data_IF_672665190937
#
_entry.id   IF_672665190937
#
_cell.length_a   1.000
_cell.length_b   1.000
_cell.length_c   1.000
_cell.angle_alpha   90.00
_cell.angle_beta   90.00
_cell.angle_gamma   90.00
#
_symmetry.space_group_name_H-M   'P 1'
#
loop_
_entity.id
_entity.type
_entity.pdbx_description
1 polymer ?
#
# COMPACT_ATOMS: atom_id res chain seq x y z
N UNK A 1 10.09 -18.45 6.15
CA UNK A 1 10.48 -17.17 4.92
C UNK A 1 10.10 -15.87 5.68
N UNK A 2 10.80 -15.03 5.68
CA UNK A 2 10.81 -13.30 5.60
C UNK A 2 9.37 -13.27 4.76
N UNK A 3 8.71 -12.79 6.16
CA UNK A 3 7.48 -12.07 5.93
C UNK A 3 8.10 -10.99 5.31
N UNK A 4 7.08 -10.23 3.90
CA UNK A 4 7.66 -9.21 3.83
C UNK A 4 6.60 -7.98 4.56
N UNK A 5 6.60 -7.10 4.71
CA UNK A 5 5.43 -6.32 5.37
C UNK A 5 5.32 -5.16 3.76
N UNK A 6 3.72 -4.35 3.89
CA UNK A 6 3.66 -3.56 3.19
C UNK A 6 3.19 -2.05 3.97
N UNK A 7 3.52 -0.77 4.20
CA UNK A 7 3.07 -0.02 4.86
C UNK A 7 1.69 1.12 3.27
N UNK A 8 0.70 0.90 4.66
CA UNK A 8 -0.23 1.77 3.49
C UNK A 8 0.10 3.20 4.78
N UNK A 9 -0.49 4.25 3.82
CA UNK A 9 -0.26 5.65 4.29
C UNK A 9 -2.02 6.25 4.02
N UNK A 10 -2.75 5.93 5.25
CA UNK A 10 -4.03 6.78 5.64
C UNK A 10 -4.52 7.94 5.94
N UNK A 11 -5.49 8.17 5.31
CA UNK A 11 -5.96 9.75 5.81
C UNK A 11 -6.97 9.53 6.06
N UNK A 12 -7.48 10.13 7.47
CA UNK A 12 -8.58 9.92 7.95
C UNK A 12 -9.00 11.36 8.16
N UNK A 13 -10.51 11.84 7.83
CA UNK A 13 -10.79 13.11 8.27
C UNK A 13 -12.24 12.75 9.03
N UNK A 14 -12.35 13.76 9.81
CA UNK A 14 -13.42 14.18 10.61
C UNK A 14 -13.92 15.25 10.53
N UNK A 15 -15.35 16.01 9.56
CA UNK A 15 -15.87 16.72 9.26
C UNK A 15 -16.73 17.22 10.22
N UNK A 16 -16.43 17.41 11.68
CA UNK A 16 -17.62 17.85 12.92
C UNK A 16 -18.79 18.35 12.23
N UNK A 17 -18.28 19.37 11.31
CA UNK A 17 -19.58 20.56 10.48
C UNK A 17 -20.34 19.92 9.48
N UNK A 18 -20.14 18.51 9.00
CA UNK A 18 -20.92 18.26 8.03
C UNK A 18 -21.56 16.97 8.53
N UNK A 19 -20.74 16.33 9.57
CA UNK A 19 -20.77 15.15 10.37
C UNK A 19 -20.71 13.98 9.68
N UNK A 20 -19.73 14.04 8.62
CA UNK A 20 -18.48 13.48 7.93
C UNK A 20 -17.37 12.88 8.50
N UNK A 21 -17.20 11.36 8.16
CA UNK A 21 -16.13 11.03 8.72
C UNK A 21 -15.73 10.23 7.47
N UNK A 22 -14.55 10.24 6.74
CA UNK A 22 -13.91 9.21 5.84
C UNK A 22 -12.35 9.15 6.23
N UNK A 23 -12.11 8.05 5.88
CA UNK A 23 -11.12 6.98 5.63
C UNK A 23 -10.60 7.11 4.20
N UNK A 24 -9.16 7.93 3.65
CA UNK A 24 -8.80 7.36 2.34
C UNK A 24 -7.87 6.80 2.16
N UNK A 25 -7.58 5.65 1.27
CA UNK A 25 -5.85 5.40 1.52
C UNK A 25 -5.33 6.33 0.35
N UNK A 26 -4.02 6.92 0.73
CA UNK A 26 -3.11 8.03 0.40
C UNK A 26 -2.26 6.71 -0.46
N UNK A 27 -1.33 6.04 -0.41
CA UNK A 27 -0.54 5.30 -0.85
C UNK A 27 -0.22 4.03 -0.42
N UNK A 28 0.38 3.03 -0.62
CA UNK A 28 1.19 1.70 -0.45
C UNK A 28 2.30 2.16 -1.17
N UNK A 29 3.56 1.16 0.06
CA UNK A 29 5.19 1.25 0.11
C UNK A 29 5.66 0.08 0.60
N UNK A 30 6.45 -0.28 -0.29
CA UNK A 30 7.27 -1.27 0.33
C UNK A 30 8.43 -1.07 1.61
N UNK A 31 8.64 0.35 1.94
CA UNK A 31 9.46 0.65 2.76
C UNK A 31 8.82 1.18 3.98
N UNK A 32 9.24 1.01 4.91
CA UNK A 32 8.59 2.26 6.00
C UNK A 32 9.35 3.86 5.82
N UNK A 33 10.45 3.77 5.72
CA UNK A 33 10.71 5.41 5.40
C UNK A 33 10.09 5.89 4.33
N UNK A 34 9.98 5.00 3.05
CA UNK A 34 8.92 5.56 2.04
C UNK A 34 7.61 6.20 2.57
N UNK A 35 7.22 5.59 3.08
CA UNK A 35 5.67 5.53 3.25
C UNK A 35 5.61 6.77 4.82
N UNK A 36 6.98 6.77 5.89
CA UNK A 36 6.59 7.93 6.10
C UNK A 36 7.50 9.44 5.49
N UNK A 37 7.74 9.26 4.75
CA UNK A 37 8.01 10.14 4.18
C UNK A 37 6.88 10.81 3.01
N UNK A 38 5.92 9.98 2.32
CA UNK A 38 4.61 10.13 1.70
C UNK A 38 4.03 10.88 2.75
N UNK A 39 3.86 10.19 4.06
CA UNK A 39 2.91 10.59 4.97
C UNK A 39 3.26 12.28 5.39
N UNK A 40 4.35 12.58 5.24
CA UNK A 40 4.49 13.91 5.86
C UNK A 40 4.41 14.88 4.97
N UNK A 41 4.57 14.40 3.89
CA UNK A 41 3.96 15.47 2.63
C UNK A 41 2.56 15.34 2.27
N UNK A 42 1.70 14.34 2.58
CA UNK A 42 0.22 14.16 2.22
C UNK A 42 -0.71 15.42 2.27
N UNK A 43 -0.30 16.01 3.82
CA UNK A 43 -1.48 17.38 3.56
C UNK A 43 -0.62 18.47 3.09
N UNK A 44 1.03 18.55 3.24
CA UNK A 44 1.21 19.64 2.71
C UNK A 44 1.70 19.84 1.23
N UNK A 45 1.01 18.46 0.30
CA UNK A 45 0.83 18.79 -0.83
C UNK A 45 -0.14 19.69 -1.39
N UNK A 46 -1.43 19.66 -0.86
CA UNK A 46 -2.65 20.65 -1.12
C UNK A 46 -2.74 21.72 0.47
N UNK A 47 -2.29 21.99 0.91
CA UNK A 47 -2.14 23.00 2.19
C UNK A 47 -0.85 23.23 2.08
N UNK A 48 -0.32 24.72 2.54
CA UNK A 48 0.43 24.55 3.03
C UNK A 48 -0.09 24.44 5.01
N UNK A 49 1.69 24.74 5.65
CA UNK A 49 1.58 24.48 6.92
C UNK A 49 0.82 25.22 7.67
N UNK A 50 0.98 26.49 7.38
CA UNK A 50 0.26 27.31 7.92
C UNK A 50 -1.01 27.77 7.51
N UNK A 51 -2.00 26.70 6.93
CA UNK A 51 -3.31 26.76 6.78
C UNK A 51 -3.77 25.97 8.34
N UNK A 52 -2.77 25.20 8.81
CA UNK A 52 -3.71 24.53 9.74
C UNK A 52 -3.47 25.22 11.32
N UNK A 53 -4.66 24.88 11.77
CA UNK A 53 -4.34 25.91 13.33
C UNK A 53 -3.47 25.33 14.41
N UNK A 54 -3.52 23.21 14.13
CA UNK A 54 -2.46 22.92 14.80
C UNK A 54 -1.93 21.88 13.54
N UNK A 55 -1.16 20.96 13.73
CA UNK A 55 0.04 20.58 13.19
C UNK A 55 1.47 19.67 14.47
N UNK A 56 1.09 18.52 14.28
CA UNK A 56 1.38 17.94 14.98
C UNK A 56 1.83 16.56 14.41
N UNK A 57 3.36 16.19 15.05
CA UNK A 57 3.67 14.97 13.99
C UNK A 57 4.66 14.59 14.82
N UNK A 58 3.93 13.21 15.45
CA UNK A 58 4.59 12.39 16.74
C UNK A 58 5.14 11.15 15.48
N UNK A 59 5.89 10.15 16.54
CA UNK A 59 6.58 9.21 16.20
C UNK A 59 6.52 7.87 16.80
N UNK A 60 5.79 6.46 16.82
CA UNK A 60 5.48 5.58 16.92
C UNK A 60 6.39 5.18 17.88
N UNK A 61 6.28 3.95 18.80
CA UNK A 61 7.36 2.85 18.96
C UNK A 61 7.38 2.27 18.01
N UNK A 62 7.20 1.98 16.87
CA UNK A 62 7.36 0.95 15.49
C UNK A 62 8.56 1.66 14.69
N UNK A 63 8.53 3.23 14.96
CA UNK A 63 9.08 4.28 14.15
C UNK A 63 8.28 4.62 12.55
N UNK A 64 6.78 4.33 12.77
CA UNK A 64 5.74 5.12 11.80
C UNK A 64 5.30 6.43 12.12
N UNK A 65 5.05 6.71 11.72
CA UNK A 65 4.78 8.67 11.30
C UNK A 65 3.06 8.91 11.32
N UNK A 66 2.44 9.15 12.15
CA UNK A 66 1.72 9.66 12.69
C UNK A 66 0.87 10.99 12.76
N UNK A 67 0.54 12.06 11.71
CA UNK A 67 0.15 13.38 11.84
C UNK A 67 -1.69 13.21 12.34
N UNK A 68 -1.77 14.39 13.26
CA UNK A 68 -2.96 15.05 13.42
C UNK A 68 -2.67 16.66 12.82
N UNK A 69 -3.81 16.97 12.24
CA UNK A 69 -4.01 18.42 11.75
C UNK A 69 -5.31 19.02 12.29
N UNK A 70 -5.35 20.20 12.54
CA UNK A 70 -6.72 20.82 12.88
C UNK A 70 -6.99 21.99 11.70
N UNK A 71 -8.02 21.89 10.80
CA UNK A 71 -8.20 23.28 9.98
C UNK A 71 -8.83 24.06 10.37
N UNK A 72 -8.82 25.60 10.03
CA UNK A 72 -9.62 26.84 10.89
C UNK A 72 -10.78 26.85 10.74
N UNK A 73 -11.47 25.37 9.66
CA UNK A 73 -13.05 25.26 10.23
C UNK A 73 -13.25 24.07 11.63
N UNK A 74 -12.32 23.79 12.23
CA UNK A 74 -12.74 23.13 13.07
C UNK A 74 -12.70 21.19 12.61
N UNK A 75 -12.58 20.92 11.68
CA UNK A 75 -12.20 19.59 10.80
C UNK A 75 -11.15 19.01 11.19
N UNK A 76 -10.53 17.71 11.47
CA UNK A 76 -9.53 17.42 12.00
C UNK A 76 -8.73 16.48 10.66
N UNK A 77 -7.80 16.30 10.50
CA UNK A 77 -7.08 15.52 9.63
C UNK A 77 -5.97 14.70 10.33
N UNK A 78 -6.34 13.46 10.02
CA UNK A 78 -5.51 12.19 11.32
C UNK A 78 -4.53 11.81 10.12
N UNK A 79 -3.14 11.91 9.86
CA UNK A 79 -3.11 10.79 8.51
C UNK A 79 -1.65 9.75 9.36
N UNK A 80 -1.59 8.58 9.22
CA UNK A 80 -1.29 7.44 10.00
C UNK A 80 -1.00 6.31 8.76
N UNK A 81 0.06 5.35 9.34
CA UNK A 81 0.89 4.37 8.82
C UNK A 81 0.41 2.79 9.04
N UNK A 82 -0.86 2.07 7.85
CA UNK A 82 -1.06 0.86 8.41
C UNK A 82 0.22 -0.45 8.43
N UNK A 83 0.53 -1.03 8.94
CA UNK A 83 1.56 -2.40 8.09
C UNK A 83 0.72 -3.37 7.72
N UNK A 84 0.92 -3.98 6.55
CA UNK A 84 -0.20 -5.08 6.34
C UNK A 84 0.95 -5.85 5.49
N UNK A 85 0.29 -7.63 5.74
CA UNK A 85 1.38 -8.49 4.97
C UNK A 85 1.73 -8.71 3.72
N UNK A 86 2.72 -8.39 3.11
CA UNK A 86 2.52 -8.22 1.65
C UNK A 86 2.82 -9.95 0.66
N UNK A 87 1.97 -9.64 0.04
CA UNK A 87 1.68 -11.32 -0.92
C UNK A 87 2.46 -11.90 -1.20
N UNK A 88 2.90 -13.27 -0.75
CA UNK A 88 3.64 -14.36 -1.26
C UNK A 88 4.76 -13.72 -2.36
N UNK A 89 5.52 -14.03 -2.24
CA UNK A 89 6.74 -13.06 -3.46
C UNK A 89 6.45 -14.54 -4.63
N UNK A 90 6.16 -14.11 -5.66
CA UNK A 90 6.23 -15.39 -6.91
C UNK A 90 7.41 -15.93 -6.67
N UNK A 91 8.13 -17.16 -6.68
CA UNK A 91 9.01 -17.87 -6.51
C UNK A 91 9.93 -17.74 -7.98
N UNK A 92 10.96 -17.37 -7.90
CA UNK A 92 11.59 -17.62 -9.32
C UNK A 92 11.38 -19.18 -9.45
N UNK A 93 10.83 -19.34 -10.88
CA UNK A 93 10.25 -20.73 -11.19
C UNK A 93 11.50 -21.07 -11.93
N UNK A 94 12.35 -21.95 -10.99
CA UNK A 94 13.23 -22.98 -11.33
C UNK A 94 13.02 -23.52 -12.88
N UNK A 95 13.34 -22.97 -14.15
CA UNK A 95 12.68 -23.59 -14.94
C UNK A 95 13.16 -25.00 -14.98
N UNK A 96 12.50 -25.84 -15.46
CA UNK A 96 12.04 -27.26 -15.31
C UNK A 96 13.18 -27.79 -15.87
N UNK A 97 14.31 -28.43 -15.57
CA UNK A 97 14.97 -29.21 -16.33
C UNK A 97 14.35 -29.72 -17.51
N UNK A 98 14.40 -29.36 -18.46
CA UNK A 98 14.52 -29.97 -20.05
C UNK A 98 14.58 -31.08 -20.20
N UNK A 99 13.65 -32.36 -20.01
CA UNK A 99 14.08 -33.81 -20.32
C UNK A 99 14.64 -33.80 -21.18
N UNK A 100 16.25 -34.19 -21.16
CA UNK A 100 17.23 -34.57 -22.09
C UNK A 100 16.78 -35.84 -22.75
N UNK A 101 16.65 -35.69 -24.04
CA UNK A 101 16.46 -37.15 -24.69
C UNK A 101 17.81 -37.66 -24.68
N UNK A 102 17.12 -39.19 -24.19
CA UNK A 102 18.35 -40.16 -23.88
C UNK A 102 18.82 -40.64 -25.20
N UNK A 103 20.20 -39.75 -25.07
CA UNK A 103 21.23 -40.32 -25.61
C UNK A 103 22.01 -41.57 -25.11
N UNK A 104 22.13 -42.86 -25.50
CA UNK A 104 23.31 -43.96 -25.06
C UNK A 104 25.13 -43.50 -25.16
N UNK A 105 25.94 -44.30 -24.36
CA UNK A 105 26.97 -44.03 -24.05
C UNK A 105 28.03 -44.21 -24.88
N UNK A 106 28.26 -42.86 -25.02
CA UNK A 106 30.09 -42.96 -25.13
C UNK A 106 30.88 -41.53 -24.88
N UNK A 107 32.22 -42.64 -25.01
CA UNK A 107 33.42 -42.13 -24.43
C UNK A 107 33.81 -40.92 -24.10
N UNK A 108 34.13 -40.30 -23.16
CA UNK A 108 35.75 -39.53 -22.55
C UNK A 108 35.49 -37.87 -23.29
N UNK A 109 35.46 -36.96 -22.62
CA UNK A 109 36.86 -35.74 -22.34
C UNK A 109 36.69 -35.08 -21.32
N UNK A 110 37.57 -34.58 -20.42
CA UNK A 110 37.43 -33.41 -19.24
C UNK A 110 37.62 -32.30 -20.14
N UNK A 111 36.19 -31.56 -19.22
CA UNK A 111 36.00 -30.08 -20.00
C UNK A 111 36.32 -29.35 -18.51
N UNK A 112 36.53 -28.62 -18.25
CA UNK A 112 36.86 -27.40 -17.10
C UNK A 112 35.23 -26.37 -17.28
N UNK A 113 34.62 -26.22 -16.67
CA UNK A 113 33.73 -25.44 -16.06
C UNK A 113 33.65 -24.01 -16.31
N UNK A 114 32.56 -23.46 -16.40
CA UNK A 114 32.23 -22.11 -16.91
C UNK A 114 30.77 -22.31 -15.76
N UNK A 115 31.05 -22.44 -14.63
CA UNK A 115 29.65 -21.98 -13.75
C UNK A 115 29.29 -20.38 -14.29
N UNK A 116 28.06 -19.86 -14.91
CA UNK A 116 27.68 -18.75 -15.13
C UNK A 116 27.02 -18.43 -13.45
N UNK A 117 27.95 -18.05 -12.51
CA UNK A 117 27.27 -17.25 -11.10
C UNK A 117 26.32 -16.17 -12.10
N UNK A 118 24.93 -16.51 -11.93
CA UNK A 118 23.87 -15.56 -11.80
C UNK A 118 23.87 -14.41 -10.09
N UNK A 119 24.24 -13.45 -11.10
CA UNK A 119 24.60 -12.26 -9.78
C UNK A 119 23.22 -12.53 -8.69
N UNK A 120 23.95 -13.03 -7.86
CA UNK A 120 22.59 -13.16 -6.33
C UNK A 120 22.29 -11.88 -5.58
N UNK A 121 22.85 -11.05 -6.38
CA UNK A 121 22.13 -9.72 -5.72
C UNK A 121 21.14 -8.47 -6.26
N UNK A 122 20.14 -9.74 -6.78
CA UNK A 122 19.37 -9.05 -6.97
C UNK A 122 18.11 -7.95 -6.01
N UNK A 123 18.61 -6.81 -6.36
CA UNK A 123 17.47 -6.18 -4.90
C UNK A 123 16.13 -6.63 -4.68
N UNK A 124 15.64 -6.94 -3.31
CA UNK A 124 14.46 -7.40 -3.42
C UNK A 124 13.26 -6.74 -3.35
N UNK A 125 13.16 -5.69 -4.13
CA UNK A 125 12.49 -4.69 -4.61
C UNK A 125 12.43 -4.77 -5.92
N UNK A 126 12.79 -5.17 -6.54
CA UNK A 126 13.28 -4.82 -8.42
C UNK A 126 12.41 -6.20 -8.90
N UNK A 127 11.91 -7.08 -8.31
CA UNK A 127 10.67 -8.28 -8.42
C UNK A 127 9.47 -8.26 -7.83
N UNK A 128 9.12 -6.63 -7.23
CA UNK A 128 8.13 -6.70 -6.69
C UNK A 128 7.00 -6.33 -7.86
N UNK A 129 5.46 -6.69 -7.47
CA UNK A 129 4.48 -6.33 -8.40
C UNK A 129 4.86 -4.93 -8.39
N UNK A 130 4.64 -4.06 -10.00
CA UNK A 130 4.36 -2.79 -9.96
C UNK A 130 2.65 -2.64 -9.44
N UNK A 131 1.79 -3.56 -9.61
CA UNK A 131 0.45 -3.54 -8.98
C UNK A 131 0.08 -4.42 -8.13
N UNK A 132 -0.61 -4.45 -6.85
CA UNK A 132 -1.58 -4.97 -5.78
C UNK A 132 -2.90 -5.00 -6.03
N UNK A 133 -3.45 -5.88 -5.54
CA UNK A 133 -4.97 -5.16 -5.14
C UNK A 133 -5.32 -5.38 -3.55
N UNK A 134 -6.11 -4.20 -3.79
CA UNK A 134 -6.70 -4.53 -1.63
C UNK A 134 -8.15 -4.84 -1.85
N UNK A 135 -8.72 -4.74 -0.56
CA UNK A 135 -10.25 -4.97 -0.66
C UNK A 135 -10.31 -3.67 0.43
N UNK A 136 -11.31 -2.79 0.15
CA UNK A 136 -11.87 -1.57 0.85
C UNK A 136 -13.27 -2.16 1.34
N UNK A 137 -13.78 -2.16 2.07
CA UNK A 137 -15.03 -1.70 2.96
C UNK A 137 -15.53 -0.43 3.17
N UNK A 138 -16.73 -0.58 3.34
CA UNK A 138 -17.43 1.30 3.30
C UNK A 138 -18.63 0.41 4.40
N UNK A 139 -18.74 1.03 4.98
CA UNK A 139 -19.47 0.95 6.18
C UNK A 139 -20.40 1.56 6.42
N UNK A 140 -21.62 1.71 5.95
CA UNK A 140 -22.69 3.00 6.51
C UNK A 140 -23.60 2.74 7.58
N UNK A 141 -23.50 3.97 8.53
CA UNK A 141 -24.68 3.64 9.77
C UNK A 141 -25.88 4.10 9.18
N UNK A 142 -26.27 4.77 8.37
CA UNK A 142 -27.62 5.14 7.69
C UNK A 142 -27.69 4.87 6.28
N UNK A 143 -28.56 4.38 5.62
CA UNK A 143 -28.99 4.07 4.46
C UNK A 143 -29.17 5.39 3.39
N UNK A 144 -29.44 6.77 4.14
CA UNK A 144 -29.10 8.42 3.62
C UNK A 144 -27.67 8.58 4.09
N UNK A 145 -26.73 7.94 4.52
CA UNK A 145 -25.60 8.46 4.63
C UNK A 145 -25.12 7.89 3.14
N UNK A 146 -24.38 9.13 2.32
CA UNK A 146 -23.92 8.76 0.82
C UNK A 146 -22.32 8.79 1.23
N UNK A 147 -21.81 9.05 2.24
CA UNK A 147 -20.08 9.03 2.21
C UNK A 147 -19.91 7.73 3.00
N UNK A 148 -20.32 7.20 4.03
CA UNK A 148 -19.76 5.68 4.22
C UNK A 148 -18.20 5.71 4.97
N UNK A 149 -18.08 5.09 6.01
CA UNK A 149 -16.77 4.66 6.61
C UNK A 149 -15.48 3.91 6.01
N UNK A 150 -15.08 4.04 5.01
CA UNK A 150 -14.09 3.69 4.28
C UNK A 150 -13.10 3.08 4.50
N UNK A 151 -12.55 1.61 4.90
CA UNK A 151 -11.95 1.39 5.46
C UNK A 151 -11.01 0.14 4.57
N UNK A 152 -9.53 -0.24 4.58
CA UNK A 152 -9.16 -1.35 4.36
C UNK A 152 -9.33 -2.81 5.07
N UNK A 153 -10.21 -3.21 4.62
CA UNK A 153 -10.79 -4.59 5.07
C UNK A 153 -10.14 -5.92 5.33
N UNK A 154 -8.87 -6.37 4.27
CA UNK A 154 -8.30 -7.07 4.43
C UNK A 154 -6.73 -6.60 4.95
N UNK A 155 -6.30 -7.70 5.68
CA UNK A 155 -4.46 -7.83 6.17
C UNK A 155 -4.03 -7.97 5.32
N UNK A 156 -3.84 -8.52 4.01
CA UNK A 156 -3.45 -8.96 2.99
C UNK A 156 -3.69 -7.85 1.74
N UNK A 157 -2.31 -8.14 1.09
CA UNK A 157 -2.33 -7.57 -0.30
C UNK A 157 -2.38 -8.49 -1.20
N UNK A 158 -3.24 -8.55 -2.29
CA UNK A 158 -2.93 -9.83 -3.29
C UNK A 158 -2.54 -8.71 -4.29
N UNK A 159 -1.44 -10.16 -4.98
CA UNK A 159 -1.01 -10.56 -6.09
C UNK A 159 -1.60 -10.49 -7.58
N UNK A 160 -3.03 -11.05 -7.37
CA UNK A 160 -3.93 -11.76 -8.58
C UNK A 160 -5.31 -10.80 -8.32
N UNK A 161 -5.72 -10.61 -9.04
CA UNK A 161 -7.31 -9.91 -9.22
C UNK A 161 -8.35 -10.88 -8.57
N UNK A 162 -8.39 -12.36 -9.34
CA UNK A 162 -9.03 -13.58 -8.67
C UNK A 162 -9.15 -13.68 -7.66
N UNK A 163 -7.49 -13.85 -6.98
CA UNK A 163 -7.42 -13.47 -5.75
C UNK A 163 -8.56 -12.57 -4.46
N UNK A 164 -7.97 -11.30 -4.46
CA UNK A 164 -8.73 -10.78 -4.16
C UNK A 164 -10.05 -10.80 -3.96
N UNK A 165 -10.59 -10.56 -5.57
CA UNK A 165 -12.05 -10.71 -5.75
C UNK A 165 -12.68 -11.90 -4.99
N UNK A 166 -11.94 -12.97 -4.61
CA UNK A 166 -12.22 -14.14 -3.53
C UNK A 166 -12.55 -14.12 -2.25
N UNK A 167 -11.35 -13.24 -2.27
CA UNK A 167 -11.48 -13.44 -0.44
C UNK A 167 -12.20 -11.61 0.07
N UNK A 168 -12.19 -10.93 -1.23
CA UNK A 168 -13.65 -9.44 -0.92
C UNK A 168 -15.04 -10.14 -0.82
N UNK A 169 -15.52 -11.11 -1.31
CA UNK A 169 -16.44 -12.33 -0.79
C UNK A 169 -16.51 -12.35 0.39
N UNK A 170 -15.63 -13.22 0.59
CA UNK A 170 -15.53 -13.99 1.75
C UNK A 170 -16.02 -12.78 2.83
N UNK A 171 -14.62 -11.97 2.83
CA UNK A 171 -15.30 -10.74 3.80
C UNK A 171 -17.09 -10.29 3.75
N UNK A 172 -17.39 -9.93 2.91
CA UNK A 172 -18.62 -9.41 2.21
C UNK A 172 -19.36 -10.47 3.27
N UNK A 173 -19.57 -11.43 2.92
CA UNK A 173 -20.64 -12.83 3.87
C UNK A 173 -19.86 -12.65 5.53
N UNK A 174 -18.62 -12.62 5.85
CA UNK A 174 -18.43 -12.46 7.09
C UNK A 174 -18.77 -11.27 7.55
N UNK A 175 -18.79 -9.86 7.09
CA UNK A 175 -19.62 -8.23 7.21
C UNK A 175 -20.99 -9.08 7.64
N UNK A 176 -21.47 -9.59 6.65
CA UNK A 176 -22.78 -9.67 6.80
C UNK A 176 -23.53 -10.92 7.83
N UNK A 177 -22.96 -11.08 8.71
CA UNK A 177 -23.21 -12.32 9.45
C UNK A 177 -23.58 -13.22 8.93
N UNK A 178 -23.33 -13.75 7.73
CA UNK A 178 -23.31 -15.44 7.55
C UNK A 178 -22.68 -16.40 8.06
N UNK A 179 -22.68 -16.91 8.49
CA UNK A 179 -21.75 -18.03 9.23
C UNK A 179 -22.18 -19.18 7.92
N UNK A 180 -20.83 -19.52 7.63
CA UNK A 180 -20.81 -20.66 6.42
C UNK A 180 -21.68 -22.02 6.57
N UNK A 181 -22.59 -22.02 8.04
CA UNK A 181 -23.36 -23.41 8.51
C UNK A 181 -24.12 -23.94 6.99
N UNK A 182 -23.35 -25.25 6.83
CA UNK A 182 -23.39 -26.07 5.78
C UNK A 182 -25.09 -26.79 5.39
N UNK A 183 -25.98 -26.12 6.73
CA UNK A 183 -27.52 -27.10 6.79
C UNK A 183 -28.71 -25.74 6.34
N UNK A 184 -29.24 -25.64 5.51
CA UNK A 184 -30.44 -25.65 5.34
C UNK A 184 -30.88 -23.77 5.40
N UNK A 185 -30.13 -22.63 5.45
CA UNK A 185 -31.10 -21.45 5.53
C UNK A 185 -31.10 -20.85 4.06
N UNK A 186 -32.47 -21.18 3.55
CA UNK A 186 -33.27 -20.10 3.04
C UNK A 186 -33.61 -19.31 3.00
N UNK A 187 -32.60 -18.16 3.66
CA UNK A 187 -32.74 -16.74 3.89
C UNK A 187 -32.05 -16.04 2.51
N UNK A 188 -34.06 -14.92 2.35
CA UNK A 188 -33.21 -14.11 1.42
C UNK A 188 -32.73 -13.65 0.88
N UNK A 189 -31.30 -13.73 1.15
CA UNK A 189 -29.78 -12.87 1.11
C UNK A 189 -29.51 -12.47 -0.19
N UNK A 190 -29.96 -12.74 -1.58
CA UNK A 190 -30.42 -12.69 -2.99
C UNK A 190 -30.95 -11.61 -2.92
N UNK A 191 -31.67 -11.49 -2.10
CA UNK A 191 -32.95 -9.77 -2.31
C UNK A 191 -31.90 -8.98 -1.64
N UNK A 192 -31.21 -8.71 -0.82
CA UNK A 192 -30.51 -7.78 0.12
C UNK A 192 -28.95 -7.80 -0.05
N UNK A 193 -28.49 -8.04 -1.51
CA UNK A 193 -27.07 -8.70 -1.93
C UNK A 193 -27.12 -8.30 -3.33
N UNK A 194 -26.34 -6.83 -3.64
CA UNK A 194 -25.75 -6.71 -4.75
C UNK A 194 -24.36 -6.86 -5.17
N UNK A 195 -24.36 -8.54 -5.76
CA UNK A 195 -22.85 -8.57 -5.97
C UNK A 195 -22.32 -8.41 -7.91
N UNK A 196 -21.55 -7.86 -7.99
CA UNK A 196 -21.03 -7.49 -8.90
C UNK A 196 -19.47 -8.11 -9.75
N UNK A 197 -19.23 -8.47 -10.66
CA UNK A 197 -17.76 -9.33 -10.92
C UNK A 197 -17.60 -10.59 -10.09
N UNK A 198 -18.54 -11.44 -9.63
CA UNK A 198 -18.23 -12.28 -8.69
C UNK A 198 -17.28 -13.62 -9.51
N UNK A 199 -15.98 -13.67 -8.82
CA UNK A 199 -14.90 -14.54 -9.72
C UNK A 199 -14.47 -14.10 -10.79
N UNK A 200 -14.92 -12.60 -11.10
CA UNK A 200 -14.58 -12.18 -12.15
C UNK A 200 -12.58 -12.56 -12.30
N UNK A 201 -11.94 -12.62 -13.39
CA UNK A 201 -10.71 -12.32 -13.35
C UNK A 201 -10.29 -10.88 -14.23
N UNK A 202 -10.88 -10.06 -14.79
CA UNK A 202 -11.15 -9.42 -15.21
C UNK A 202 -11.32 -8.00 -14.95
N UNK A 203 -12.38 -8.47 -14.45
CA UNK A 203 -13.05 -7.16 -13.71
C UNK A 203 -12.75 -7.39 -12.04
N UNK A 204 -12.88 -5.71 -11.35
CA UNK A 204 -12.93 -5.51 -9.96
C UNK A 204 -14.26 -6.07 -9.13
N UNK A 205 -13.82 -6.81 -8.02
CA UNK A 205 -15.25 -7.67 -7.28
C UNK A 205 -16.06 -5.89 -6.93
N UNK A 206 -16.88 -5.90 -6.69
CA UNK A 206 -17.79 -4.70 -6.07
C UNK A 206 -19.13 -5.56 -5.62
N UNK A 207 -19.35 -5.53 -4.55
CA UNK A 207 -21.19 -5.53 -3.89
C UNK A 207 -21.26 -4.82 -2.60
N UNK A 208 -22.80 -4.41 -2.17
CA UNK A 208 -23.55 -3.77 -1.30
C UNK A 208 -24.64 -4.73 -0.90
N UNK A 209 -24.39 -5.00 0.70
CA UNK A 209 -25.15 -6.47 1.46
C UNK A 209 -25.63 -4.96 2.30
N UNK A 210 -27.07 -4.74 2.44
CA UNK A 210 -27.98 -4.43 3.56
C UNK A 210 -27.99 -5.38 4.69
N UNK A 211 -27.63 -4.98 6.02
CA UNK A 211 -27.28 -5.35 7.25
C UNK A 211 -28.41 -4.93 7.83
N UNK A 212 -29.08 -5.99 8.68
CA UNK A 212 -29.77 -5.46 9.83
C UNK A 212 -29.15 -5.35 10.99
N UNK A 213 -28.23 -4.90 11.34
CA UNK A 213 -27.75 -4.69 12.59
C UNK A 213 -27.86 -3.55 13.14
N UNK A 214 -27.75 -3.22 14.32
CA UNK A 214 -28.42 -1.95 15.05
C UNK A 214 -27.35 -0.74 14.29
N UNK A 215 -26.37 -0.60 14.10
CA UNK A 215 -25.79 0.60 14.04
C UNK A 215 -25.31 0.47 12.31
N UNK A 216 -25.48 -0.74 11.58
CA UNK A 216 -25.07 -0.32 10.04
C UNK A 216 -26.56 -1.05 9.20
N UNK A 217 -26.57 0.49 8.48
CA UNK A 217 -27.61 -0.47 7.43
C UNK A 217 -27.06 -0.87 6.02
N UNK A 218 -25.96 -1.00 5.64
CA UNK A 218 -25.42 -1.59 4.52
C UNK A 218 -23.81 -1.19 4.38
N UNK A 219 -23.69 -2.27 3.86
CA UNK A 219 -22.10 -2.38 3.55
C UNK A 219 -22.03 -2.47 2.17
N UNK A 220 -20.67 -2.33 2.01
CA UNK A 220 -20.14 -1.81 0.39
C UNK A 220 -18.41 -2.33 0.22
N UNK A 221 -18.50 -3.35 -0.34
CA UNK A 221 -17.06 -4.15 -0.34
C UNK A 221 -16.24 -4.07 -1.72
N UNK A 222 -15.74 -3.39 -1.95
CA UNK A 222 -14.68 -3.22 -3.53
C UNK A 222 -13.54 -3.64 -3.87
N UNK A 223 -13.07 -3.96 -4.78
CA UNK A 223 -11.34 -4.48 -5.15
C UNK A 223 -10.85 -2.91 -5.83
N UNK A 224 -10.03 -2.85 -5.07
CA UNK A 224 -9.23 -1.55 -5.63
C UNK A 224 -7.70 -1.79 -6.68
N UNK A 225 -7.36 -1.48 -7.39
CA UNK A 225 -5.75 -1.76 -8.18
C UNK A 225 -4.96 -0.74 -7.29
N UNK A 226 -3.78 -0.70 -6.85
CA UNK A 226 -3.07 -0.11 -6.05
C UNK A 226 -1.47 -0.16 -6.88
N UNK A 227 -1.30 1.40 -7.72
CA UNK A 227 0.44 1.21 -7.99
C UNK A 227 1.34 1.00 -6.43
N UNK A 228 2.45 0.51 -7.00
CA UNK A 228 3.28 0.24 -5.91
C UNK A 228 4.39 1.35 -6.19
N UNK A 229 4.30 2.34 -5.19
CA UNK A 229 5.39 3.48 -5.62
C UNK A 229 6.80 3.06 -5.14
N UNK A 230 8.06 2.62 -5.68
CA UNK A 230 9.44 2.20 -5.30
C UNK A 230 10.43 3.87 -5.98
N UNK A 231 10.65 4.57 -4.72
CA UNK A 231 11.74 5.58 -4.89
C UNK A 231 13.13 4.63 -5.95
N UNK A 232 13.54 5.38 -6.89
CA UNK A 232 14.67 5.01 -7.58
C UNK A 232 15.94 4.89 -6.62
N UNK A 233 15.69 5.77 -5.49
CA UNK A 233 16.82 6.17 -4.29
C UNK A 233 17.30 4.54 -3.76
N UNK A 234 16.20 3.45 -3.80
CA UNK A 234 16.10 2.67 -2.83
C UNK A 234 16.98 1.45 -3.94
N UNK A 235 17.19 1.23 -5.40
CA UNK A 235 17.71 0.93 -6.26
C UNK A 235 18.84 1.05 -5.62
N UNK A 236 19.63 1.47 -4.92
CA UNK A 236 21.34 1.98 -5.06
C UNK A 236 22.16 1.35 -4.09
N UNK A 237 20.60 0.62 -2.80
CA UNK A 237 21.29 0.20 -1.45
C UNK A 237 22.42 -1.05 -1.45
N UNK A 238 22.58 -1.70 -2.53
CA UNK A 238 24.29 -2.87 -3.10
C UNK A 238 25.04 -2.24 -3.90
N UNK A 239 25.15 -0.83 -3.89
CA UNK A 239 26.84 -0.72 -4.64
C UNK A 239 28.50 -0.31 -3.31
N UNK A 240 28.63 -1.63 -3.20
CA UNK A 240 29.76 -1.04 -2.08
C UNK A 240 30.63 0.05 -2.56
N UNK A 241 30.90 0.77 -1.72
CA UNK A 241 31.83 1.73 -1.95
C UNK A 241 32.91 1.32 -1.48
N UNK A 242 33.39 0.24 -2.30
CA UNK A 242 34.89 -0.34 -2.32
C UNK A 242 35.84 0.48 -3.08
N UNK A 243 36.32 1.97 -3.27
CA UNK A 243 37.41 2.22 -4.41
C UNK A 243 36.49 3.39 -4.97
N UNK A 244 37.14 4.56 -3.73
CA UNK A 244 37.31 6.07 -4.02
C UNK A 244 38.57 6.53 -3.35
N UNK A 245 39.74 5.64 -3.68
CA UNK A 245 40.80 6.22 -3.42
C UNK A 245 40.86 7.01 -4.29
N UNK A 246 41.23 8.65 -3.69
CA UNK A 246 41.47 9.67 -5.06
C UNK A 246 40.92 11.16 -3.93
N UNK A 247 41.85 11.07 -2.99
CA UNK A 247 41.72 12.80 -2.62
C UNK A 247 42.52 13.80 -3.41
N UNK A 248 41.73 14.71 -4.08
CA UNK A 248 41.91 15.92 -4.94
C UNK A 248 40.91 16.62 -4.17
N UNK A 249 42.03 17.61 -3.34
CA UNK A 249 41.72 19.15 -2.63
C UNK A 249 41.35 19.64 -3.92
N UNK A 250 39.45 20.02 -3.45
CA UNK A 250 39.30 21.38 -3.49
C UNK A 250 39.83 22.59 -2.66
N UNK A 251 39.89 23.21 -3.79
CA UNK A 251 40.30 24.54 -3.28
C UNK A 251 39.44 25.24 -2.78
N UNK A 252 38.94 25.82 -1.22
CA UNK A 252 38.21 26.45 -1.03
C UNK A 252 38.03 28.08 -1.80
N UNK A 253 37.79 28.36 -2.69
CA UNK A 253 36.71 29.94 -2.67
C UNK A 253 36.00 30.30 -1.69
N UNK A 254 36.91 32.12 -1.46
CA UNK A 254 36.54 32.74 -0.47
C UNK A 254 35.27 33.33 -0.73
N UNK A 255 34.47 33.49 0.47
CA UNK A 255 33.39 33.89 0.42
C UNK A 255 33.83 35.81 0.42
N UNK A 256 32.84 36.59 -0.62
CA UNK A 256 32.49 37.95 -0.82
C UNK A 256 31.25 38.33 0.02
N UNK A 257 31.91 39.39 0.23
CA UNK A 257 30.80 39.84 1.43
C UNK A 257 29.67 40.58 1.12
N UNK A 258 28.51 40.75 2.30
CA UNK A 258 27.34 41.22 1.58
C UNK A 258 27.68 42.88 1.19
N UNK A 259 26.96 43.16 0.49
CA UNK A 259 26.24 44.49 0.24
C UNK A 259 24.65 44.46 -0.19
N UNK A 260 24.08 45.74 0.14
CA UNK A 260 22.81 46.13 0.11
C UNK A 260 21.34 45.76 0.50
N UNK A 261 21.25 46.24 2.07
CA UNK A 261 20.33 47.53 1.83
C UNK A 261 19.50 48.16 0.98
N UNK A 262 18.33 47.74 1.50
CA UNK A 262 17.28 48.32 1.13
C UNK A 262 16.48 48.79 2.13
N UNK A 263 16.65 50.10 1.77
CA UNK A 263 15.60 51.09 2.64
C UNK A 263 14.26 51.27 2.56
N UNK A 264 13.70 51.26 3.58
CA UNK A 264 11.71 51.24 3.49
C UNK A 264 11.92 53.07 3.45
N UNK A 265 11.14 53.22 3.12
CA UNK A 265 10.29 55.09 3.12
C UNK A 265 9.26 54.70 3.83
N UNK A 266 8.89 55.90 4.40
CA UNK A 266 7.13 55.94 4.83
C UNK A 266 6.30 55.44 4.55
#
# INVERSE_FOLDING_TARGET
MASSYLYHVMRHTDDQHNGGEFTELRGTHWTLAEANAAARKDLLNSWSRDFFETYEVTTDSDGTVDIEATCPEGEIMHVYIKRKQAPPRPQPQIPKPKAAPQSKPSSSKTGKGAASHADANVQPHALAPRHVWIIVQTDYEHHTDEEGRSHVASHLAFDTLEHANRDARLLLLEAAGQELDDDDSDLDFEEECDELNRGSADAPYEATVYVRQDDVDHIRVEVQRMTLSCSKSTHRCGENPAGAGGSRARKRARPSDPGEVIEISD
#
